data_IF_375123219278
#
_entry.id   IF_375123219278
#
_cell.length_a   1.000
_cell.length_b   1.000
_cell.length_c   1.000
_cell.angle_alpha   90.00
_cell.angle_beta   90.00
_cell.angle_gamma   90.00
#
_symmetry.space_group_name_H-M   'P 1'
#
loop_
_entity.id
_entity.type
_entity.pdbx_description
1 polymer ?
#
# COMPACT_ATOMS: atom_id res chain seq x y z
N UNK A 1 35.78 16.61 24.84
CA UNK A 1 37.06 15.63 25.01
C UNK A 1 37.49 15.40 25.85
N UNK A 2 37.53 14.92 27.04
CA UNK A 2 38.41 15.24 28.15
C UNK A 2 39.71 14.34 27.79
N UNK A 3 41.07 14.78 27.97
CA UNK A 3 42.50 14.17 27.44
C UNK A 3 42.60 12.87 28.27
N UNK A 4 42.98 11.63 27.91
CA UNK A 4 42.95 10.56 28.77
C UNK A 4 44.19 10.72 28.72
N UNK A 5 44.89 10.52 30.19
CA UNK A 5 46.13 10.11 30.62
C UNK A 5 46.87 9.69 29.51
N UNK A 6 47.82 10.58 29.14
CA UNK A 6 49.12 9.91 28.34
C UNK A 6 50.59 10.48 29.37
N UNK A 7 50.16 9.61 30.56
CA UNK A 7 51.20 10.09 32.15
C UNK A 7 51.89 8.47 31.89
N UNK A 8 50.68 7.95 32.00
CA UNK A 8 51.36 6.17 32.22
C UNK A 8 52.57 5.76 31.44
N UNK A 9 52.33 5.93 30.06
CA UNK A 9 53.64 5.11 29.20
C UNK A 9 55.02 5.75 29.77
N UNK A 10 55.02 7.25 29.95
CA UNK A 10 56.28 7.48 30.67
C UNK A 10 56.73 7.14 31.61
N UNK A 11 56.09 6.77 32.69
CA UNK A 11 56.43 6.37 34.08
C UNK A 11 57.08 4.89 33.95
N UNK A 12 55.92 3.58 33.49
CA UNK A 12 55.69 2.27 33.15
C UNK A 12 57.33 2.49 32.15
N UNK A 13 57.43 3.24 31.31
CA UNK A 13 59.00 2.94 30.30
C UNK A 13 60.45 3.04 31.47
N UNK A 14 60.11 4.61 31.84
CA UNK A 14 61.16 4.67 33.16
C UNK A 14 61.49 3.75 34.09
N UNK A 15 60.55 2.90 34.65
CA UNK A 15 60.13 2.15 35.30
C UNK A 15 60.99 0.61 34.96
N UNK A 16 61.03 0.31 34.01
CA UNK A 16 61.33 -0.66 32.84
C UNK A 16 62.69 -0.49 32.39
N UNK A 17 63.29 0.50 32.15
CA UNK A 17 64.36 1.06 32.13
C UNK A 17 65.70 1.23 33.13
N UNK A 18 65.09 1.55 34.10
CA UNK A 18 65.46 1.18 35.79
C UNK A 18 65.69 -0.11 35.83
N UNK A 19 65.01 -1.00 36.16
CA UNK A 19 65.15 -2.43 36.29
C UNK A 19 66.39 -2.87 35.09
N UNK A 20 66.19 -2.91 33.72
CA UNK A 20 67.13 -3.68 33.12
C UNK A 20 68.68 -2.50 33.53
N UNK A 21 68.58 -1.41 34.01
CA UNK A 21 69.90 -0.62 34.18
C UNK A 21 70.28 -2.21 35.70
N UNK A 22 69.45 -1.95 36.70
CA UNK A 22 70.04 -2.31 37.36
C UNK A 22 70.14 -4.17 37.13
N UNK A 23 69.95 -4.83 36.29
CA UNK A 23 69.75 -6.08 36.10
C UNK A 23 71.43 -5.98 35.65
N UNK A 24 71.56 -5.20 34.53
CA UNK A 24 72.93 -4.68 33.82
C UNK A 24 73.73 -4.27 34.76
N UNK A 25 73.73 -3.82 35.64
CA UNK A 25 74.87 -3.61 36.88
C UNK A 25 75.15 -4.61 38.08
N UNK A 26 74.23 -5.47 38.33
CA UNK A 26 74.74 -6.32 38.41
C UNK A 26 73.88 -6.28 40.24
N UNK A 27 73.28 -4.91 40.22
CA UNK A 27 72.59 -4.88 41.54
C UNK A 27 71.36 -5.37 41.47
N UNK A 28 70.83 -6.08 40.84
CA UNK A 28 69.41 -6.68 40.98
C UNK A 28 69.90 -8.43 41.36
N UNK A 29 69.53 -8.90 42.24
CA UNK A 29 69.49 -10.04 42.69
C UNK A 29 68.79 -11.02 41.61
N UNK A 30 69.53 -11.88 40.25
CA UNK A 30 68.53 -13.11 40.05
C UNK A 30 68.51 -14.35 40.02
N UNK A 31 68.79 -14.88 41.33
CA UNK A 31 69.16 -16.03 41.53
C UNK A 31 67.65 -16.26 42.33
N UNK A 32 67.79 -17.85 42.08
CA UNK A 32 66.58 -18.40 42.67
C UNK A 32 65.63 -18.51 41.39
N UNK A 33 64.23 -18.96 41.40
CA UNK A 33 62.77 -19.45 40.77
C UNK A 33 62.07 -17.86 39.96
N UNK A 34 62.38 -17.98 38.94
CA UNK A 34 61.03 -16.86 38.20
C UNK A 34 60.27 -16.52 39.03
N UNK A 35 59.56 -17.27 39.96
CA UNK A 35 58.31 -16.65 40.96
C UNK A 35 58.72 -15.86 41.85
N UNK A 36 59.84 -16.36 42.34
CA UNK A 36 60.79 -15.81 43.52
C UNK A 36 61.39 -14.65 42.92
N UNK A 37 61.98 -13.82 41.88
CA UNK A 37 62.43 -13.22 41.77
C UNK A 37 61.28 -11.86 40.87
N UNK A 38 60.42 -12.17 40.27
CA UNK A 38 59.16 -11.45 40.73
C UNK A 38 58.22 -10.91 41.85
N UNK A 39 59.02 -11.50 42.60
CA UNK A 39 58.37 -10.64 43.87
C UNK A 39 59.63 -9.79 44.65
N UNK A 40 60.29 -9.84 44.15
CA UNK A 40 61.48 -8.44 44.75
C UNK A 40 61.09 -6.98 44.03
N UNK A 41 61.47 -6.62 44.51
CA UNK A 41 61.66 -5.18 44.06
C UNK A 41 63.20 -4.50 43.42
N UNK A 42 62.34 -4.11 42.17
CA UNK A 42 61.41 -2.79 41.87
C UNK A 42 60.59 -4.04 40.84
N UNK A 43 60.79 -5.26 40.86
CA UNK A 43 59.94 -6.24 39.69
C UNK A 43 58.63 -6.43 39.96
N UNK A 44 58.15 -6.70 41.60
CA UNK A 44 56.95 -6.22 41.91
C UNK A 44 56.08 -5.37 41.68
N UNK A 45 56.76 -4.41 41.74
CA UNK A 45 55.81 -3.09 41.52
C UNK A 45 55.81 -2.75 40.19
N UNK A 46 56.18 -3.42 38.85
CA UNK A 46 56.41 -3.42 37.58
C UNK A 46 55.38 -4.50 37.47
N UNK A 47 55.33 -5.45 38.22
CA UNK A 47 54.04 -6.23 37.59
C UNK A 47 52.76 -6.11 38.42
N UNK A 48 52.99 -5.40 39.31
CA UNK A 48 51.68 -4.66 39.84
C UNK A 48 50.88 -3.62 38.99
N UNK A 49 51.85 -2.91 38.11
CA UNK A 49 51.54 -1.90 37.36
C UNK A 49 51.05 -2.35 36.32
N UNK A 50 51.44 -3.45 35.74
CA UNK A 50 51.48 -4.20 34.37
C UNK A 50 49.69 -4.77 34.42
N UNK A 51 50.08 -5.35 35.90
CA UNK A 51 48.29 -6.29 36.26
C UNK A 51 47.09 -4.94 36.22
N UNK A 52 47.17 -3.98 36.75
CA UNK A 52 46.17 -2.47 36.80
C UNK A 52 45.84 -2.48 35.94
N UNK A 53 47.28 -2.20 34.20
CA UNK A 53 46.64 -1.61 33.31
C UNK A 53 46.27 -2.82 32.12
N UNK A 54 46.20 -4.11 32.71
CA UNK A 54 45.63 -4.86 32.18
C UNK A 54 44.37 -5.48 32.46
N UNK A 55 43.87 -4.55 34.08
CA UNK A 55 42.72 -4.61 34.29
C UNK A 55 41.56 -3.31 33.34
N UNK A 56 42.39 -2.39 33.91
CA UNK A 56 41.60 -1.15 32.84
C UNK A 56 41.41 -1.36 31.89
N UNK A 57 42.42 -1.66 30.84
CA UNK A 57 41.91 -2.14 29.51
C UNK A 57 40.65 -3.28 29.30
N UNK A 58 40.54 -4.25 30.06
CA UNK A 58 39.42 -5.27 29.66
C UNK A 58 38.30 -4.06 30.33
N UNK A 59 38.41 -3.42 31.51
CA UNK A 59 37.19 -2.83 31.72
C UNK A 59 36.78 -1.77 30.59
N UNK A 60 37.61 -1.05 29.47
CA UNK A 60 37.96 -0.36 28.63
C UNK A 60 36.85 -1.06 27.43
N UNK A 61 37.87 -2.29 26.99
CA UNK A 61 37.19 -3.28 26.25
C UNK A 61 35.47 -3.30 26.27
N UNK A 62 35.04 -3.85 27.19
CA UNK A 62 33.93 -3.79 28.03
C UNK A 62 32.79 -2.34 27.61
N UNK A 63 33.45 -1.56 27.88
CA UNK A 63 32.75 -0.42 27.59
C UNK A 63 32.35 0.50 25.80
N UNK A 64 33.52 -0.33 25.55
CA UNK A 64 33.74 -0.28 23.84
C UNK A 64 31.98 -1.26 23.45
N UNK A 65 32.43 -2.07 23.56
CA UNK A 65 31.22 -3.38 23.52
C UNK A 65 30.17 -2.97 23.75
N UNK A 66 29.57 -2.50 24.76
CA UNK A 66 28.40 -1.77 25.15
C UNK A 66 28.14 -0.71 24.85
N UNK A 67 29.13 -0.11 24.20
CA UNK A 67 28.66 1.47 23.36
C UNK A 67 28.27 0.71 21.69
N UNK A 68 28.86 0.17 20.94
CA UNK A 68 28.85 -0.58 19.88
C UNK A 68 27.56 -1.17 19.73
N UNK A 69 27.78 -1.58 20.81
CA UNK A 69 26.37 -2.55 20.80
C UNK A 69 24.86 -1.71 20.97
N UNK A 70 25.05 -0.53 21.63
CA UNK A 70 23.80 -0.04 21.65
C UNK A 70 23.67 0.83 20.52
N UNK A 71 24.94 1.78 19.80
CA UNK A 71 24.78 2.28 18.57
C UNK A 71 24.25 1.62 17.36
N UNK A 72 24.50 0.59 17.48
CA UNK A 72 23.48 -0.62 16.53
C UNK A 72 22.45 -0.46 16.29
N UNK A 73 21.66 -1.07 17.91
CA UNK A 73 20.44 -1.10 18.42
C UNK A 73 19.84 0.17 17.92
N UNK A 74 20.50 1.96 18.21
CA UNK A 74 19.68 2.68 18.07
C UNK A 74 19.77 2.84 16.19
N UNK A 75 20.88 2.46 15.49
CA UNK A 75 20.89 2.78 14.10
C UNK A 75 19.60 1.47 13.51
N UNK A 76 19.46 0.76 14.34
CA UNK A 76 18.54 -0.39 13.34
C UNK A 76 17.27 -0.32 13.59
N UNK A 77 16.75 0.48 15.18
CA UNK A 77 15.80 1.29 15.38
C UNK A 77 15.18 2.48 14.83
N UNK A 78 16.05 3.47 13.83
CA UNK A 78 15.71 4.43 12.97
C UNK A 78 15.43 4.21 11.94
N UNK A 79 16.19 3.16 11.02
CA UNK A 79 16.24 2.47 10.03
C UNK A 79 14.89 1.82 10.32
N UNK A 80 14.08 0.97 11.53
CA UNK A 80 12.97 0.33 10.87
C UNK A 80 11.66 1.22 10.65
N UNK A 81 12.11 2.29 12.22
CA UNK A 81 11.14 3.64 11.76
C UNK A 81 11.24 4.22 10.42
N UNK A 82 12.10 4.55 9.73
CA UNK A 82 12.26 5.46 8.58
C UNK A 82 11.44 4.61 7.66
N UNK A 83 11.81 2.74 7.41
CA UNK A 83 11.27 1.84 6.42
C UNK A 83 9.27 1.93 7.19
N UNK A 84 9.22 1.87 8.24
CA UNK A 84 7.51 2.00 8.57
C UNK A 84 7.05 3.42 8.15
N UNK A 85 7.97 4.86 8.25
CA UNK A 85 6.74 5.52 8.25
C UNK A 85 7.50 6.22 6.47
N UNK A 86 8.24 6.03 5.69
CA UNK A 86 8.65 6.28 4.55
C UNK A 86 7.91 4.85 3.17
N UNK A 87 7.67 3.65 3.87
CA UNK A 87 7.35 2.48 2.80
C UNK A 87 6.41 2.23 3.32
N UNK A 88 5.86 1.37 4.69
CA UNK A 88 4.58 0.63 5.42
C UNK A 88 4.14 1.65 5.36
N UNK A 89 3.90 2.73 5.77
CA UNK A 89 2.31 3.23 5.98
C UNK A 89 2.18 3.89 4.45
N UNK A 90 2.97 4.26 3.87
CA UNK A 90 2.26 4.61 2.44
C UNK A 90 1.61 3.82 1.26
N UNK A 91 2.60 2.41 1.56
CA UNK A 91 2.12 1.17 0.82
C UNK A 91 0.39 0.78 1.36
N UNK A 92 0.13 0.98 2.60
CA UNK A 92 -0.82 0.88 3.16
C UNK A 92 -1.93 1.90 3.07
N UNK A 93 -1.79 3.14 2.58
CA UNK A 93 -2.66 4.09 2.42
C UNK A 93 -2.70 3.61 0.52
N UNK A 94 -1.76 3.37 -0.06
CA UNK A 94 -2.46 3.31 -1.59
C UNK A 94 -3.24 1.58 -1.67
N UNK A 95 -2.54 0.90 -0.90
CA UNK A 95 -3.86 -0.62 -0.84
C UNK A 95 -5.31 -0.02 -0.34
N UNK A 96 -5.25 1.00 0.62
CA UNK A 96 -6.40 1.07 0.98
C UNK A 96 -7.45 1.84 -0.39
N UNK A 97 -6.67 2.92 -0.67
CA UNK A 97 -7.43 3.56 -2.24
C UNK A 97 -7.69 2.23 -3.18
N UNK A 98 -6.66 1.61 -3.30
CA UNK A 98 -7.23 0.62 -4.69
C UNK A 98 -8.51 -0.35 -4.36
N UNK A 99 -8.77 -0.75 -2.93
CA UNK A 99 -9.77 -1.44 -2.41
C UNK A 99 -10.69 -0.53 -2.39
N UNK A 100 -10.95 0.69 -1.96
CA UNK A 100 -12.08 1.47 -2.56
C UNK A 100 -12.52 1.64 -3.87
N UNK A 101 -11.51 1.60 -4.81
CA UNK A 101 -11.21 1.79 -6.32
C UNK A 101 -12.18 0.49 -6.98
N UNK A 102 -11.87 -0.40 -6.30
CA UNK A 102 -11.98 -1.98 -6.90
C UNK A 102 -13.40 -1.95 -6.39
N UNK A 103 -14.09 -1.67 -5.35
CA UNK A 103 -15.37 -1.57 -4.71
C UNK A 103 -16.57 -0.56 -5.59
N UNK A 104 -16.15 0.55 -5.85
CA UNK A 104 -16.51 1.45 -6.59
C UNK A 104 -16.71 0.84 -8.16
N UNK A 105 -16.06 0.33 -8.69
CA UNK A 105 -15.70 -0.45 -10.21
C UNK A 105 -16.49 -1.40 -10.17
N UNK A 106 -17.01 -2.60 -8.84
CA UNK A 106 -17.65 -3.94 -8.89
C UNK A 106 -19.26 -3.17 -9.10
N UNK A 107 -19.66 -2.12 -8.01
CA UNK A 107 -20.76 -1.36 -7.73
C UNK A 107 -21.19 -0.91 -8.90
N UNK A 108 -20.51 -0.28 -9.59
CA UNK A 108 -20.67 0.16 -10.92
C UNK A 108 -20.82 -0.32 -12.15
N UNK A 109 -20.31 -1.73 -12.31
CA UNK A 109 -20.77 -2.89 -12.86
C UNK A 109 -21.89 -3.26 -12.62
N UNK A 110 -22.53 -3.94 -11.43
CA UNK A 110 -23.78 -4.29 -11.18
C UNK A 110 -24.79 -2.98 -11.65
N UNK A 111 -24.25 -1.56 -11.32
CA UNK A 111 -25.47 -0.71 -11.92
C UNK A 111 -25.66 -0.88 -14.00
N UNK A 112 -24.38 -0.63 -14.18
CA UNK A 112 -24.31 -0.65 -15.89
C UNK A 112 -25.38 -2.53 -16.64
N UNK A 113 -24.95 -3.43 -15.59
CA UNK A 113 -25.72 -4.65 -16.33
C UNK A 113 -26.99 -4.67 -15.79
N UNK A 114 -27.81 -3.64 -14.78
CA UNK A 114 -28.92 -3.50 -14.55
C UNK A 114 -29.50 -2.71 -15.40
N UNK A 115 -28.91 -1.53 -15.63
CA UNK A 115 -29.26 -0.69 -17.04
C UNK A 115 -29.69 -1.20 -18.33
N UNK A 116 -28.44 -1.78 -18.33
CA UNK A 116 -28.60 -2.87 -19.75
C UNK A 116 -29.93 -3.67 -19.80
N UNK A 117 -30.15 -4.32 -18.57
CA UNK A 117 -31.17 -5.03 -18.91
C UNK A 117 -32.45 -4.56 -19.32
N UNK A 118 -32.53 -3.20 -18.60
CA UNK A 118 -34.17 -1.65 -18.17
C UNK A 118 -33.58 -1.83 -20.00
N UNK A 119 -32.51 -1.51 -20.95
CA UNK A 119 -32.67 -0.70 -21.48
C UNK A 119 -33.31 -1.93 -22.90
N UNK A 120 -32.88 -3.35 -22.90
CA UNK A 120 -33.45 -4.30 -23.31
C UNK A 120 -35.03 -4.83 -23.44
N UNK A 121 -35.40 -4.26 -21.86
CA UNK A 121 -36.75 -4.30 -21.67
C UNK A 121 -37.79 -3.49 -22.18
N UNK A 122 -37.43 -2.55 -22.41
CA UNK A 122 -37.78 -1.15 -23.51
C UNK A 122 -37.72 -1.38 -24.68
N UNK A 123 -36.43 -1.88 -25.18
CA UNK A 123 -36.58 -1.87 -26.95
C UNK A 123 -37.97 -2.96 -27.29
N UNK A 124 -37.47 -4.13 -26.31
CA UNK A 124 -38.72 -4.97 -26.10
C UNK A 124 -40.36 -4.18 -26.54
N UNK A 125 -40.56 -3.69 -25.37
CA UNK A 125 -41.95 -2.55 -25.57
C UNK A 125 -42.35 -2.40 -26.67
N UNK A 126 -41.05 -1.54 -27.00
CA UNK A 126 -41.17 -0.44 -28.07
C UNK A 126 -41.70 -1.26 -29.37
N UNK A 127 -40.75 -2.09 -29.29
CA UNK A 127 -41.26 -3.56 -30.91
C UNK A 127 -42.61 -3.76 -30.44
N UNK A 128 -43.10 -4.46 -29.34
CA UNK A 128 -44.53 -5.28 -29.45
C UNK A 128 -45.55 -3.88 -29.75
N UNK A 129 -45.33 -2.47 -29.01
CA UNK A 129 -46.02 -1.40 -29.28
C UNK A 129 -46.40 -1.09 -30.88
N UNK A 130 -45.01 -0.77 -31.53
CA UNK A 130 -44.95 -0.89 -33.03
C UNK A 130 -45.61 -1.95 -33.87
N UNK A 131 -45.72 -3.20 -33.75
CA UNK A 131 -46.10 -3.97 -33.98
C UNK A 131 -48.04 -3.94 -33.94
N UNK A 132 -48.16 -2.90 -32.52
CA UNK A 132 -49.70 -2.77 -32.01
C UNK A 132 -50.29 -2.03 -33.29
N UNK A 133 -49.51 -0.88 -33.15
CA UNK A 133 -49.94 0.43 -34.11
C UNK A 133 -49.97 -0.06 -35.66
N UNK A 134 -49.13 -0.88 -36.26
CA UNK A 134 -49.18 -1.40 -37.78
C UNK A 134 -50.13 -2.30 -37.23
N UNK A 135 -50.70 -3.26 -36.56
CA UNK A 135 -52.12 -3.58 -36.73
C UNK A 135 -53.38 -2.90 -37.01
N UNK A 136 -53.01 -2.10 -35.76
CA UNK A 136 -54.36 -1.02 -35.53
C UNK A 136 -54.82 -0.57 -36.81
N UNK A 137 -53.23 0.07 -37.62
CA UNK A 137 -53.28 1.26 -38.59
C UNK A 137 -53.93 0.60 -39.88
N UNK A 138 -53.71 -1.23 -39.84
CA UNK A 138 -54.27 -2.10 -40.97
C UNK A 138 -55.77 -2.35 -40.79
N UNK A 139 -56.66 -2.39 -39.57
CA UNK A 139 -57.31 -2.57 -39.33
C UNK A 139 -58.19 -1.21 -40.02
N UNK A 140 -57.72 0.05 -39.28
CA UNK A 140 -58.73 1.02 -39.65
C UNK A 140 -58.92 1.39 -40.93
N UNK A 141 -57.39 1.40 -42.29
CA UNK A 141 -57.42 1.44 -43.79
C UNK A 141 -58.56 0.37 -44.06
N UNK A 142 -59.11 -1.14 -43.22
CA UNK A 142 -60.19 -1.61 -43.95
C UNK A 142 -61.35 -1.55 -43.59
N UNK A 143 -61.55 -0.70 -42.26
CA UNK A 143 -63.13 0.03 -41.50
C UNK A 143 -63.02 1.16 -42.47
N UNK A 144 -62.23 2.21 -42.83
CA UNK A 144 -62.49 2.92 -43.99
C UNK A 144 -62.96 2.78 -45.58
N UNK A 145 -62.21 1.87 -46.20
CA UNK A 145 -62.76 1.10 -47.28
C UNK A 145 -63.86 0.54 -47.17
N UNK A 146 -64.27 -0.24 -46.10
CA UNK A 146 -65.96 -0.57 -45.95
C UNK A 146 -66.85 0.66 -45.57
N UNK A 147 -66.59 1.59 -44.31
CA UNK A 147 -67.36 2.94 -44.85
C UNK A 147 -67.71 3.64 -46.11
N UNK A 148 -66.69 3.95 -46.86
CA UNK A 148 -66.37 4.29 -48.16
C UNK A 148 -67.53 3.50 -48.97
N UNK A 149 -67.55 2.28 -48.92
CA UNK A 149 -68.64 1.32 -49.65
C UNK A 149 -69.47 1.40 -49.61
N UNK A 150 -70.21 1.33 -47.93
CA UNK A 150 -71.28 2.00 -47.36
C UNK A 150 -72.00 3.25 -47.62
N UNK A 151 -71.08 4.33 -47.73
CA UNK A 151 -71.39 5.49 -48.41
C UNK A 151 -71.72 5.65 -49.83
N UNK A 152 -71.09 5.46 -50.28
CA UNK A 152 -71.88 4.80 -52.09
C UNK A 152 -72.93 4.18 -52.58
N UNK A 153 -72.90 3.44 -51.58
CA UNK A 153 -74.22 2.16 -51.39
C UNK A 153 -75.61 3.83 -50.97
N UNK A 154 -75.17 3.93 -49.55
CA UNK A 154 -76.54 4.64 -49.71
C UNK A 154 -76.68 6.12 -50.33
N UNK A 155 -75.58 6.63 -51.22
CA UNK A 155 -75.69 7.63 -52.40
C UNK A 155 -76.64 6.71 -53.05
N UNK A 156 -77.02 6.03 -53.89
CA UNK A 156 -77.37 5.27 -54.72
C UNK A 156 -78.70 5.23 -54.37
N UNK A 157 -78.82 4.60 -53.36
CA UNK A 157 -79.99 4.06 -52.64
C UNK A 157 -81.27 5.24 -52.44
N UNK A 158 -80.44 6.41 -52.11
CA UNK A 158 -81.02 7.60 -51.61
C UNK A 158 -81.54 8.17 -53.43
N UNK A 159 -80.49 8.31 -54.47
CA UNK A 159 -80.57 8.53 -55.83
C UNK A 159 -81.78 7.79 -56.51
N UNK A 160 -81.79 6.61 -56.52
CA UNK A 160 -82.63 5.94 -56.87
C UNK A 160 -84.42 6.03 -56.11
N UNK A 161 -84.77 6.10 -54.90
CA UNK A 161 -85.98 6.64 -54.15
C UNK A 161 -86.04 8.01 -54.80
N UNK A 162 -85.24 8.76 -54.88
CA UNK A 162 -85.84 9.86 -54.95
C UNK A 162 -85.85 10.18 -56.60
N UNK A 163 -85.91 9.47 -57.68
CA UNK A 163 -85.90 8.87 -59.47
C UNK A 163 -87.36 8.74 -58.84
N UNK A 164 -87.82 7.42 -58.11
CA UNK A 164 -88.69 7.35 -58.21
C UNK A 164 -89.80 7.70 -57.31
N UNK A 165 -89.85 9.03 -56.55
CA UNK A 165 -90.86 9.81 -56.03
C UNK A 165 -90.89 10.65 -57.26
N UNK A 166 -89.90 11.50 -58.05
CA UNK A 166 -90.27 12.29 -58.78
C UNK A 166 -91.29 11.47 -60.38
N UNK A 167 -90.87 9.78 -60.76
CA UNK A 167 -92.27 9.55 -61.65
C UNK A 167 -93.02 8.89 -61.06
N UNK A 168 -93.72 8.98 -59.78
CA UNK A 168 -94.93 8.65 -59.05
C UNK A 168 -95.56 10.36 -59.34
N UNK A 169 -95.07 11.34 -58.40
CA UNK A 169 -95.10 12.12 -58.97
C UNK A 169 -95.39 12.80 -60.07
N UNK A 170 -95.16 12.20 -61.26
CA UNK A 170 -95.81 12.34 -62.46
C UNK A 170 -96.80 11.85 -63.40
N UNK A 171 -97.00 11.07 -62.48
CA UNK A 171 -98.23 9.91 -63.12
C UNK A 171 -99.49 10.21 -61.73
N UNK A 172 -99.66 11.29 -61.06
CA UNK A 172 -101.04 12.04 -60.44
C UNK A 172 -101.13 13.41 -60.86
#
# INVERSE_FOLDING_TARGET
MAESHIGTKTEIEDIVKWVLRLIKDGKLDMDGTPEEILKREPLAELVKNIKNIINELNVLEKVVEDTVEEDKKQKMAYFKQECQDKIAAPVEFIERQKREVEEQLRSNKRVLNTLRQKVSDCEKQISDQQNEISQLAAKNLEQEDKLGKLEKARKSECSALQQSKRRIGALL
#
